data_IF_858058368492
#
_entry.id   IF_858058368492
#
_cell.length_a   1.000
_cell.length_b   1.000
_cell.length_c   1.000
_cell.angle_alpha   90.00
_cell.angle_beta   90.00
_cell.angle_gamma   90.00
#
_symmetry.space_group_name_H-M   'P 1'
#
loop_
_entity.id
_entity.type
_entity.pdbx_description
1 polymer ?
#
# COMPACT_ATOMS: atom_id res chain seq x y z
N UNK A 1 3.97 21.51 6.60
CA UNK A 1 4.34 19.95 7.11
C UNK A 1 3.57 18.69 6.77
N UNK A 2 2.74 18.78 5.40
CA UNK A 2 1.51 17.73 4.85
C UNK A 2 2.29 17.22 3.71
N UNK A 3 3.34 17.24 3.35
CA UNK A 3 4.35 16.30 2.25
C UNK A 3 4.77 15.47 2.34
N UNK A 4 5.77 15.46 3.40
CA UNK A 4 6.55 14.46 4.54
C UNK A 4 5.90 13.40 4.63
N UNK A 5 4.76 13.74 5.22
CA UNK A 5 3.54 12.87 5.99
C UNK A 5 2.91 12.11 5.05
N UNK A 6 2.70 12.10 3.56
CA UNK A 6 1.94 11.52 2.49
C UNK A 6 3.40 10.57 1.85
N UNK A 7 4.33 11.16 1.43
CA UNK A 7 5.47 10.44 0.77
C UNK A 7 5.61 9.09 1.81
N UNK A 8 5.32 9.47 2.80
CA UNK A 8 6.54 8.39 3.67
C UNK A 8 5.84 6.88 4.18
N UNK A 9 4.17 7.47 3.64
CA UNK A 9 3.14 6.19 4.31
C UNK A 9 3.12 5.27 2.07
N UNK A 10 3.43 6.40 1.52
CA UNK A 10 3.07 5.31 -0.06
C UNK A 10 4.84 4.74 0.00
N UNK A 11 5.42 5.49 0.43
CA UNK A 11 6.63 4.19 0.14
C UNK A 11 6.62 3.00 1.16
N UNK A 12 6.42 3.16 2.21
CA UNK A 12 5.71 2.21 3.17
C UNK A 12 4.86 0.62 2.54
N UNK A 13 3.82 1.62 1.54
CA UNK A 13 2.44 0.95 1.28
C UNK A 13 3.43 -0.30 -0.01
N UNK A 14 4.35 0.64 -0.50
CA UNK A 14 4.88 0.15 -1.84
C UNK A 14 6.03 -1.18 -1.12
N UNK A 15 7.04 -0.63 -0.09
CA UNK A 15 7.94 -1.94 0.26
C UNK A 15 7.10 -3.08 0.46
N UNK A 16 5.88 -2.84 1.17
CA UNK A 16 5.12 -3.95 1.65
C UNK A 16 4.32 -4.98 0.81
N UNK A 17 3.84 -3.85 -0.21
CA UNK A 17 3.46 -4.57 -1.79
C UNK A 17 4.60 -5.94 -2.32
N UNK A 18 5.89 -5.05 -2.39
CA UNK A 18 7.06 -5.89 -3.10
C UNK A 18 6.97 -7.35 -2.41
N UNK A 19 6.97 -7.34 -0.75
CA UNK A 19 7.59 -8.10 -0.40
C UNK A 19 6.25 -9.49 0.04
N UNK A 20 5.23 -8.98 -0.72
CA UNK A 20 4.20 -9.72 -0.50
C UNK A 20 3.94 -10.65 -1.59
N UNK A 21 4.59 -9.48 -2.76
CA UNK A 21 4.60 -10.49 -3.74
C UNK A 21 5.41 -10.99 -4.27
N UNK A 22 6.61 -11.17 -3.84
CA UNK A 22 7.79 -11.94 -3.70
C UNK A 22 7.85 -13.61 -3.38
N UNK A 23 6.67 -13.10 -2.22
CA UNK A 23 6.32 -14.57 -1.48
C UNK A 23 5.06 -15.29 -2.12
N UNK A 24 3.95 -14.41 -2.62
CA UNK A 24 2.87 -14.77 -3.26
C UNK A 24 3.09 -15.37 -4.76
N UNK A 25 4.02 -15.37 -5.13
CA UNK A 25 4.89 -15.47 -6.67
C UNK A 25 3.93 -16.69 -7.07
N UNK A 26 3.54 -17.56 -6.82
CA UNK A 26 3.05 -18.74 -7.06
C UNK A 26 1.64 -18.45 -7.47
N UNK A 27 0.93 -17.50 -6.89
CA UNK A 27 -0.04 -16.92 -6.34
C UNK A 27 -0.70 -15.90 -7.33
N UNK A 28 -0.03 -15.08 -7.56
CA UNK A 28 0.21 -14.24 -8.29
C UNK A 28 -0.71 -13.92 -10.02
N UNK A 29 -0.59 -15.39 -10.46
CA UNK A 29 -0.43 -15.36 -12.13
C UNK A 29 -2.25 -15.79 -11.79
N UNK A 30 -2.69 -15.36 -10.62
CA UNK A 30 -4.11 -15.68 -10.66
C UNK A 30 -4.84 -14.51 -9.91
N UNK A 31 -4.24 -13.21 -9.36
CA UNK A 31 -4.38 -12.37 -9.32
C UNK A 31 -4.12 -11.25 -10.08
N UNK A 32 -3.22 -11.80 -11.03
CA UNK A 32 -2.70 -10.63 -12.18
C UNK A 32 -3.92 -10.39 -13.00
N UNK A 33 -4.75 -10.96 -13.15
CA UNK A 33 -6.55 -11.01 -14.11
C UNK A 33 -6.78 -9.48 -13.74
N UNK A 34 -6.79 -9.30 -12.27
CA UNK A 34 -7.85 -8.22 -11.77
C UNK A 34 -6.45 -6.50 -10.93
N UNK A 35 -4.83 -7.26 -10.72
CA UNK A 35 -4.33 -6.41 -10.47
C UNK A 35 -3.58 -5.82 -10.96
N UNK A 36 -3.30 -4.32 -11.49
CA UNK A 36 -2.69 -3.56 -12.39
C UNK A 36 -1.31 -3.18 -11.39
N UNK A 37 0.05 -3.12 -11.81
CA UNK A 37 1.13 -2.75 -11.37
C UNK A 37 0.81 -1.02 -12.72
N UNK A 38 1.07 -0.05 -11.77
CA UNK A 38 1.06 1.46 -12.47
C UNK A 38 2.47 2.13 -12.49
N UNK A 39 2.64 3.10 -13.17
CA UNK A 39 4.00 3.90 -13.76
C UNK A 39 4.37 4.66 -12.18
N UNK A 40 3.85 4.64 -11.26
CA UNK A 40 4.52 5.08 -10.12
C UNK A 40 4.63 3.91 -8.88
N UNK A 41 4.68 2.60 -9.47
CA UNK A 41 5.11 1.28 -8.89
C UNK A 41 4.25 1.05 -7.78
N UNK A 42 2.90 1.34 -7.69
CA UNK A 42 1.93 0.74 -6.78
C UNK A 42 1.01 -0.29 -7.53
N UNK A 43 0.28 -0.79 -6.34
CA UNK A 43 -0.48 -2.21 -7.41
C UNK A 43 -1.64 -1.68 -7.10
N UNK A 44 -2.45 -1.77 -7.88
CA UNK A 44 -4.04 -1.22 -8.08
C UNK A 44 -4.99 -2.97 -8.44
N UNK A 45 -5.95 -2.96 -7.58
CA UNK A 45 -7.08 -4.04 -7.64
C UNK A 45 -7.90 -2.83 -7.65
N UNK A 46 -9.19 -3.09 -8.57
CA UNK A 46 -10.56 -2.85 -9.58
C UNK A 46 -10.41 -0.73 -8.98
N UNK A 47 -8.76 -0.53 -9.44
CA UNK A 47 -8.41 0.95 -9.61
C UNK A 47 -8.61 1.83 -7.89
N UNK A 48 -8.11 0.81 -6.75
CA UNK A 48 -7.96 1.07 -5.66
C UNK A 48 -6.66 0.95 -5.36
N UNK A 49 -5.66 1.28 -4.86
CA UNK A 49 -4.47 1.03 -4.45
C UNK A 49 -4.87 -0.67 -3.51
N UNK A 50 -4.31 -1.58 -3.82
CA UNK A 50 -3.72 -2.87 -3.08
C UNK A 50 -3.05 -2.35 -1.54
N UNK A 51 -3.56 -2.20 -0.33
CA UNK A 51 -2.78 -2.16 0.69
C UNK A 51 -3.04 -4.17 1.00
N UNK A 52 -1.31 -4.77 1.04
CA UNK A 52 -1.27 -6.13 1.79
C UNK A 52 -1.67 -5.93 3.04
N UNK A 53 -1.93 -7.19 3.79
CA UNK A 53 -2.21 -7.75 5.01
C UNK A 53 -1.01 -7.46 6.00
N UNK A 54 0.23 -7.39 5.17
CA UNK A 54 1.92 -7.76 5.52
C UNK A 54 2.19 -6.62 5.93
N UNK A 55 2.99 -6.64 6.61
CA UNK A 55 3.57 -5.17 6.70
C UNK A 55 2.93 -4.33 7.70
N UNK A 56 3.07 -3.64 8.68
CA UNK A 56 1.73 -2.65 9.72
C UNK A 56 1.60 -1.43 9.19
N UNK A 57 1.72 -1.54 7.54
CA UNK A 57 0.55 -0.61 6.65
C UNK A 57 -0.39 -0.20 7.09
N UNK A 58 -1.54 -0.95 7.49
CA UNK A 58 -2.96 -0.53 7.74
C UNK A 58 -2.87 -0.14 8.52
N UNK A 59 -2.06 -0.75 10.35
CA UNK A 59 -1.82 0.10 11.19
C UNK A 59 -1.48 1.68 11.58
N UNK A 60 -0.40 1.67 10.19
CA UNK A 60 0.03 3.37 10.16
C UNK A 60 -1.08 4.05 9.16
N UNK A 61 -1.33 3.40 8.20
CA UNK A 61 -2.59 4.50 7.72
C UNK A 61 -3.76 4.76 8.64
N UNK A 62 -4.21 3.46 9.19
CA UNK A 62 -5.03 4.07 11.22
C UNK A 62 -4.83 4.91 11.92
N UNK A 63 -3.64 4.93 12.38
CA UNK A 63 -3.12 6.08 13.03
C UNK A 63 -2.71 7.04 12.58
N UNK A 64 -2.13 7.55 11.35
CA UNK A 64 -2.05 8.61 10.89
C UNK A 64 -3.35 9.16 10.18
N UNK A 65 -4.58 8.40 9.73
CA UNK A 65 -5.54 8.85 9.66
C UNK A 65 -6.39 9.49 10.90
N UNK A 66 -6.13 9.08 11.87
CA UNK A 66 -7.01 9.01 13.14
C UNK A 66 -6.11 10.76 13.90
N UNK A 67 -4.71 10.64 13.94
CA UNK A 67 -4.07 11.57 13.93
C UNK A 67 -4.56 13.19 12.92
N UNK A 68 -4.50 13.00 11.85
CA UNK A 68 -5.07 13.72 10.93
C UNK A 68 -6.38 14.08 11.25
N UNK A 69 -7.14 13.68 11.99
CA UNK A 69 -8.72 13.66 12.31
C UNK A 69 -8.73 14.63 13.70
N UNK A 70 -7.41 14.20 14.63
CA UNK A 70 -7.61 14.42 15.72
C UNK A 70 -6.83 15.38 16.38
N UNK A 71 -5.25 15.32 15.79
CA UNK A 71 -4.72 16.42 16.12
C UNK A 71 -4.54 17.73 15.35
N UNK A 72 -5.04 18.96 15.71
CA UNK A 72 -4.84 20.22 15.27
C UNK A 72 -3.80 20.45 16.00
#
# INVERSE_FOLDING_TARGET
MNMTIQLSIKDKILAALKEACDESAGLQKVLDKKVKLKSDGALYCLNQIWVPLKGDVRTLIMDKAHKSKYFV
#
